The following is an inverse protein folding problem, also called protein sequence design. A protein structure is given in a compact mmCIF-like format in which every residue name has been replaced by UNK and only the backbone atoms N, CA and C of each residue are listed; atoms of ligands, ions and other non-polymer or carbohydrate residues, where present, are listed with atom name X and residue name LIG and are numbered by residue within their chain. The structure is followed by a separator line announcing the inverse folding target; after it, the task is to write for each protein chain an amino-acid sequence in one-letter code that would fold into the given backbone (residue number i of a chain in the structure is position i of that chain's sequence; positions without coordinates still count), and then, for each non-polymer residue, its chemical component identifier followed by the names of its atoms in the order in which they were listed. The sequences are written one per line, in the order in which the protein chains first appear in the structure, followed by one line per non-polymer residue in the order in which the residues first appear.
data_IF_284277510016
#
_entry.id   IF_284277510016
#
_cell.length_a   1.000
_cell.length_b   1.000
_cell.length_c   1.000
_cell.angle_alpha   90.00
_cell.angle_beta   90.00
_cell.angle_gamma   90.00
#
_symmetry.space_group_name_H-M   'P 1'
#
loop_
_entity.id
_entity.type
_entity.pdbx_description
1 polymer ?
#
# COMPACT_ATOMS: atom_id res chain seq x y z
N UNK A 1 -25.17 -8.56 -21.98
CA UNK A 1 -24.58 -7.68 -20.99
C UNK A 1 -22.95 -7.38 -20.98
N UNK A 2 -22.00 -6.90 -20.88
CA UNK A 2 -20.69 -6.08 -20.92
C UNK A 2 -20.34 -6.65 -19.49
N UNK A 3 -19.03 -7.59 -19.64
CA UNK A 3 -18.48 -8.19 -18.76
C UNK A 3 -17.79 -6.75 -18.13
N UNK A 4 -17.78 -6.91 -16.66
CA UNK A 4 -17.18 -5.45 -15.86
C UNK A 4 -15.75 -5.90 -14.59
N UNK A 5 -15.02 -5.17 -14.13
CA UNK A 5 -14.39 -5.47 -13.20
C UNK A 5 -14.14 -4.62 -12.36
N UNK A 6 -13.71 -5.04 -11.03
CA UNK A 6 -12.73 -4.14 -10.45
C UNK A 6 -11.72 -4.92 -9.49
N UNK A 7 -11.02 -4.14 -8.66
CA UNK A 7 -9.90 -4.64 -7.72
C UNK A 7 -10.60 -4.72 -6.49
N UNK A 8 -9.79 -5.45 -5.66
CA UNK A 8 -10.56 -5.67 -4.40
C UNK A 8 -10.55 -4.76 -3.83
N UNK A 9 -11.85 -4.16 -2.63
CA UNK A 9 -11.54 -2.87 -1.90
C UNK A 9 -12.50 -1.64 -2.84
N UNK A 10 -12.55 -1.71 -3.94
CA UNK A 10 -13.36 -0.51 -5.08
C UNK A 10 -14.28 -0.82 -4.71
N UNK A 11 -15.40 0.39 -5.50
CA UNK A 11 -16.70 0.50 -5.36
C UNK A 11 -16.85 -0.34 -6.96
N UNK A 12 -18.21 -1.03 -6.94
CA UNK A 12 -18.62 -1.22 -8.38
C UNK A 12 -18.68 -0.41 -8.92
N UNK A 13 -17.80 -0.14 -10.37
CA UNK A 13 -18.18 0.52 -11.31
C UNK A 13 -19.93 0.14 -12.08
N UNK A 14 -20.44 1.14 -12.87
CA UNK A 14 -21.43 0.82 -13.64
C UNK A 14 -21.68 -0.19 -14.58
N UNK A 15 -23.23 -0.84 -14.83
CA UNK A 15 -23.31 -2.12 -15.49
C UNK A 15 -23.96 -1.45 -17.02
N UNK A 16 -23.00 -1.62 -18.08
CA UNK A 16 -23.65 -1.87 -19.45
C UNK A 16 -24.03 -2.66 -19.83
N UNK A 17 -24.30 -2.58 -21.18
CA UNK A 17 -25.37 -3.73 -22.25
C UNK A 17 -25.31 -3.49 -23.35
N UNK A 18 -24.91 -3.89 -24.62
CA UNK A 18 -25.35 -4.16 -25.82
C UNK A 18 -26.52 -4.67 -25.77
N UNK A 19 -26.92 -4.41 -27.15
CA UNK A 19 -27.87 -5.06 -28.01
C UNK A 19 -28.49 -5.01 -29.44
N UNK A 20 -29.35 -6.08 -29.70
CA UNK A 20 -29.11 -6.06 -31.60
C UNK A 20 -30.00 -4.66 -31.86
N UNK A 21 -29.42 -4.68 -33.54
CA UNK A 21 -30.35 -3.20 -34.15
C UNK A 21 -31.65 -3.62 -33.46
N UNK A 22 -32.32 -2.66 -32.93
CA UNK A 22 -33.83 -2.02 -33.22
C UNK A 22 -34.64 -1.66 -34.22
N UNK A 23 -36.19 -1.77 -34.35
CA UNK A 23 -36.27 -1.22 -35.46
C UNK A 23 -36.52 0.25 -35.24
N UNK A 24 -36.18 1.04 -36.71
CA UNK A 24 -36.34 2.28 -36.66
C UNK A 24 -35.47 3.01 -35.69
N UNK A 25 -35.52 4.07 -34.89
CA UNK A 25 -35.00 4.56 -33.17
C UNK A 25 -35.54 4.17 -32.24
N UNK A 26 -36.17 2.80 -31.71
CA UNK A 26 -36.77 2.35 -30.79
C UNK A 26 -35.36 2.00 -29.92
N UNK A 27 -35.60 2.15 -28.90
CA UNK A 27 -34.54 2.29 -27.69
C UNK A 27 -35.32 1.04 -26.42
N UNK A 28 -34.88 0.03 -25.91
CA UNK A 28 -35.02 -0.73 -24.96
C UNK A 28 -35.18 -0.01 -23.25
N UNK A 29 -36.58 -0.03 -23.23
CA UNK A 29 -36.64 0.81 -21.47
C UNK A 29 -36.65 -0.15 -20.43
N UNK A 30 -36.18 0.35 -19.13
CA UNK A 30 -36.80 -0.38 -17.63
C UNK A 30 -35.64 -1.70 -17.95
N UNK A 31 -34.90 -1.44 -18.90
CA UNK A 31 -33.66 -2.69 -18.30
C UNK A 31 -33.03 -3.10 -16.72
N UNK A 32 -32.68 -3.66 -16.28
CA UNK A 32 -32.69 -4.03 -14.78
C UNK A 32 -31.12 -4.69 -14.77
N UNK A 33 -30.13 -4.43 -14.32
CA UNK A 33 -28.44 -5.01 -14.01
C UNK A 33 -28.43 -4.82 -12.57
N UNK A 34 -27.84 -6.29 -12.56
CA UNK A 34 -28.12 -6.66 -10.95
C UNK A 34 -26.40 -7.31 -11.15
N UNK A 35 -25.34 -7.37 -9.91
CA UNK A 35 -24.51 -8.94 -10.03
C UNK A 35 -25.21 -9.63 -8.83
N UNK A 36 -24.68 -10.49 -8.61
CA UNK A 36 -24.37 -11.54 -7.40
C UNK A 36 -23.81 -10.91 -6.57
N UNK A 37 -24.43 -11.14 -5.42
CA UNK A 37 -23.69 -10.45 -3.53
C UNK A 37 -22.23 -11.15 -3.76
N UNK A 38 -21.33 -10.95 -3.34
CA UNK A 38 -20.15 -10.92 -2.57
C UNK A 38 -19.36 -9.93 -2.97
N UNK A 39 -17.94 -9.64 -1.93
CA UNK A 39 -17.12 -8.64 -2.23
C UNK A 39 -15.37 -9.47 -2.16
N UNK A 40 -15.24 -11.13 -2.05
CA UNK A 40 -14.16 -11.32 -1.69
C UNK A 40 -13.65 -11.59 -3.60
N UNK A 41 -12.04 -12.02 -3.81
CA UNK A 41 -11.66 -12.25 -5.10
C UNK A 41 -12.63 -13.32 -5.87
N UNK A 42 -13.10 -13.29 -7.08
CA UNK A 42 -13.98 -14.28 -8.23
C UNK A 42 -14.29 -13.22 -9.04
N UNK A 43 -15.61 -14.51 -9.71
CA UNK A 43 -15.91 -13.99 -10.67
C UNK A 43 -17.41 -14.82 -10.03
N UNK A 44 -18.08 -13.42 -10.51
CA UNK A 44 -19.64 -12.94 -10.31
C UNK A 44 -20.59 -13.14 -11.35
N UNK A 45 -21.84 -13.24 -11.71
CA UNK A 45 -22.25 -13.04 -12.75
C UNK A 45 -23.45 -11.85 -12.59
N UNK A 46 -23.12 -10.77 -13.26
CA UNK A 46 -24.00 -9.93 -14.23
C UNK A 46 -25.49 -10.10 -14.62
N UNK A 47 -26.81 -9.94 -14.10
CA UNK A 47 -27.82 -10.62 -14.30
C UNK A 47 -28.55 -9.19 -15.03
N UNK A 48 -29.47 -9.74 -16.36
CA UNK A 48 -29.99 -8.79 -16.84
C UNK A 48 -30.95 -9.17 -17.17
N UNK A 49 -32.39 -8.51 -16.43
CA UNK A 49 -33.73 -8.77 -16.94
C UNK A 49 -34.41 -7.26 -17.35
N UNK A 50 -35.62 -7.29 -17.19
CA UNK A 50 -36.42 -6.03 -17.57
C UNK A 50 -37.52 -5.59 -16.85
N UNK A 51 -38.68 -4.92 -16.40
CA UNK A 51 -39.76 -4.82 -15.53
C UNK A 51 -40.71 -4.90 -16.42
N UNK A 52 -41.08 -5.94 -15.78
CA UNK A 52 -42.71 -6.74 -16.69
C UNK A 52 -43.69 -5.77 -17.37
N UNK A 53 -43.72 -6.09 -18.62
CA UNK A 53 -44.80 -5.06 -19.66
C UNK A 53 -43.61 -3.96 -20.15
N UNK A 54 -42.35 -4.33 -19.90
CA UNK A 54 -41.93 -3.49 -21.13
C UNK A 54 -41.15 -4.05 -22.04
N UNK A 55 -41.21 -3.13 -23.12
CA UNK A 55 -40.48 -3.22 -24.58
C UNK A 55 -41.95 -4.52 -25.30
N UNK A 56 -42.86 -4.12 -25.35
CA UNK A 56 -44.10 -5.22 -25.47
C UNK A 56 -44.04 -6.09 -27.40
N UNK A 57 -43.00 -4.50 -28.01
CA UNK A 57 -43.03 -5.22 -29.29
C UNK A 57 -41.93 -5.97 -29.72
N UNK A 58 -40.67 -6.82 -28.77
CA UNK A 58 -39.85 -7.12 -29.14
C UNK A 58 -39.40 -8.47 -27.90
N UNK A 59 -39.60 -9.47 -28.72
CA UNK A 59 -38.78 -11.15 -27.94
C UNK A 59 -37.35 -10.70 -27.98
N UNK A 60 -37.05 -10.17 -25.97
CA UNK A 60 -35.88 -10.19 -25.95
C UNK A 60 -35.40 -11.34 -24.98
N UNK A 61 -34.47 -11.73 -25.76
CA UNK A 61 -33.67 -12.62 -25.75
C UNK A 61 -32.34 -12.07 -24.18
N UNK A 62 -32.24 -12.45 -23.25
CA UNK A 62 -31.10 -11.57 -22.37
C UNK A 62 -29.62 -12.50 -22.28
N UNK A 63 -28.94 -12.25 -22.27
CA UNK A 63 -27.13 -12.45 -21.84
C UNK A 63 -26.98 -12.37 -21.10
N UNK A 64 -26.65 -13.01 -19.94
CA UNK A 64 -25.66 -12.47 -19.01
C UNK A 64 -24.27 -12.24 -18.71
N UNK A 65 -23.59 -11.33 -18.12
CA UNK A 65 -22.07 -10.65 -18.57
C UNK A 65 -21.37 -11.40 -17.43
N UNK A 66 -20.30 -11.63 -17.05
CA UNK A 66 -19.27 -11.54 -15.89
C UNK A 66 -18.72 -10.38 -14.93
N UNK A 67 -18.59 -10.12 -14.26
CA UNK A 67 -17.75 -9.15 -13.28
C UNK A 67 -16.78 -10.15 -12.15
N UNK A 68 -15.51 -9.54 -12.64
CA UNK A 68 -14.60 -10.09 -12.08
C UNK A 68 -14.05 -9.18 -10.76
N UNK A 69 -13.97 -9.70 -9.68
CA UNK A 69 -13.19 -8.86 -8.58
C UNK A 69 -11.37 -9.55 -8.51
N UNK A 70 -10.80 -8.50 -8.68
CA UNK A 70 -9.59 -8.89 -8.87
C UNK A 70 -8.73 -8.78 -7.49
N UNK A 71 -7.64 -9.67 -7.54
CA UNK A 71 -6.83 -9.12 -5.82
C UNK A 71 -5.96 -7.51 -5.93
N UNK A 72 -5.93 -6.88 -4.64
CA UNK A 72 -5.33 -6.00 -4.24
C UNK A 72 -3.98 -6.10 -4.44
N UNK A 73 -3.16 -5.72 -5.23
CA UNK A 73 -1.52 -5.72 -5.29
C UNK A 73 -1.30 -4.82 -3.90
N UNK A 74 -0.38 -5.62 -3.01
CA UNK A 74 0.16 -5.00 -2.32
C UNK A 74 1.82 -3.93 -2.40
N UNK A 75 2.31 -4.16 -3.27
CA UNK A 75 4.00 -4.09 -3.98
C UNK A 75 4.17 -2.50 -3.93
N UNK A 76 3.36 -1.67 -3.69
CA UNK A 76 3.19 -0.49 -3.07
C UNK A 76 2.76 -0.04 -1.92
N UNK A 77 3.29 -0.75 -1.20
CA UNK A 77 2.52 -0.16 0.43
C UNK A 77 3.38 0.02 1.26
N UNK A 78 3.20 0.77 2.11
CA UNK A 78 3.91 1.55 3.64
C UNK A 78 4.10 0.61 5.15
N UNK A 79 4.43 0.88 5.84
CA UNK A 79 4.53 0.42 7.17
C UNK A 79 5.00 1.22 8.31
N UNK A 80 3.89 1.65 8.99
CA UNK A 80 3.70 2.27 10.30
C UNK A 80 4.70 1.16 11.50
N UNK A 81 5.82 1.69 11.62
CA UNK A 81 6.52 0.75 12.73
C UNK A 81 6.06 0.87 13.95
N UNK A 82 6.15 -0.18 15.35
CA UNK A 82 5.76 -0.24 16.40
C UNK A 82 6.44 0.49 17.42
N UNK A 83 7.86 0.30 17.21
CA UNK A 83 8.65 0.23 18.21
C UNK A 83 10.16 0.93 17.41
N UNK A 84 10.89 1.71 18.34
CA UNK A 84 11.99 2.13 17.78
C UNK A 84 13.33 1.21 18.71
N UNK A 85 14.13 0.48 18.05
CA UNK A 85 15.02 -0.50 18.75
C UNK A 85 16.29 -0.16 18.75
N UNK A 86 17.28 -0.49 19.46
CA UNK A 86 18.23 -0.16 20.44
C UNK A 86 19.11 -0.93 20.91
N UNK A 87 20.41 -1.13 20.40
CA UNK A 87 20.69 -2.20 20.50
C UNK A 87 21.17 -2.40 21.61
N UNK A 88 21.12 -3.93 22.01
CA UNK A 88 20.80 -4.61 23.83
C UNK A 88 22.06 -5.86 23.71
N UNK A 89 22.34 -6.03 21.88
CA UNK A 89 23.23 -7.56 22.31
C UNK A 89 22.58 -9.12 22.32
N UNK A 90 21.52 -8.83 22.31
CA UNK A 90 20.34 -9.53 21.94
C UNK A 90 19.24 -9.55 20.43
N UNK A 91 18.94 -10.64 20.26
CA UNK A 91 17.79 -10.77 19.35
C UNK A 91 16.29 -10.02 19.00
N UNK A 92 16.26 -9.07 18.83
CA UNK A 92 15.22 -8.26 18.74
C UNK A 92 14.32 -8.07 17.70
N UNK A 93 13.12 -7.72 17.77
CA UNK A 93 11.72 -7.75 17.09
C UNK A 93 11.31 -6.41 16.65
N UNK A 94 11.27 -5.80 15.41
CA UNK A 94 10.77 -5.12 14.80
C UNK A 94 9.26 -4.72 14.96
N UNK A 95 8.77 -4.60 15.75
CA UNK A 95 6.90 -4.64 15.77
C UNK A 95 6.25 -3.67 15.08
N UNK A 96 5.53 -4.37 13.89
CA UNK A 96 4.55 -3.56 12.84
C UNK A 96 3.14 -3.52 13.18
N UNK A 97 3.14 -1.98 13.50
CA UNK A 97 1.78 -1.76 13.95
C UNK A 97 0.93 -2.00 12.87
N UNK A 98 0.93 -0.78 11.66
CA UNK A 98 0.11 -1.00 10.47
C UNK A 98 0.59 -1.28 9.42
N UNK A 99 0.18 -1.71 8.37
CA UNK A 99 0.81 -1.88 7.13
C UNK A 99 -0.41 -1.10 6.06
N UNK A 100 -0.42 -0.36 5.38
CA UNK A 100 -1.21 0.82 4.37
C UNK A 100 -0.77 0.08 2.76
N UNK A 101 -1.93 0.35 2.37
CA UNK A 101 -1.90 0.18 1.05
C UNK A 101 -2.92 1.05 0.22
N UNK A 102 -2.16 2.18 -1.19
CA UNK A 102 -3.26 3.08 -1.29
C UNK A 102 -3.83 4.19 0.00
N UNK A 103 -3.35 4.17 1.15
CA UNK A 103 -3.44 5.05 2.56
C UNK A 103 -4.52 4.02 3.17
N UNK A 104 -4.86 3.07 2.87
CA UNK A 104 -5.64 2.17 4.04
C UNK A 104 -4.96 1.38 4.62
N UNK A 105 -5.29 1.10 5.56
CA UNK A 105 -5.17 -0.13 6.66
C UNK A 105 -5.25 -1.08 6.24
N UNK A 106 -4.31 -2.07 6.03
CA UNK A 106 -4.93 -3.66 5.99
C UNK A 106 -4.79 -4.26 6.84
N UNK A 107 -5.69 -5.29 7.18
CA UNK A 107 -6.01 -6.34 8.47
C UNK A 107 -4.75 -6.88 8.67
N UNK A 108 -4.56 -7.47 10.14
CA UNK A 108 -3.48 -8.42 10.54
C UNK A 108 -3.68 -9.62 9.83
N UNK A 109 -4.43 -9.99 9.72
CA UNK A 109 -4.90 -11.36 8.77
C UNK A 109 -4.45 -11.06 7.02
N UNK A 110 -4.87 -10.21 7.04
CA UNK A 110 -3.91 -10.09 4.68
C UNK A 110 -2.87 -10.47 4.92
N UNK A 111 -2.12 -10.28 5.78
CA UNK A 111 -0.51 -10.08 5.48
C UNK A 111 0.36 -10.74 6.35
N UNK A 112 1.73 -11.28 5.98
CA UNK A 112 2.45 -11.34 7.29
C UNK A 112 3.50 -10.79 7.35
N UNK A 113 4.51 -11.08 8.54
CA UNK A 113 5.80 -10.41 8.52
C UNK A 113 6.96 -10.48 8.53
N UNK A 114 7.83 -10.95 7.55
CA UNK A 114 8.84 -11.65 7.40
C UNK A 114 10.35 -10.91 7.91
N UNK A 115 11.50 -11.39 8.46
CA UNK A 115 12.73 -11.01 7.91
C UNK A 115 12.74 -9.55 8.97
N UNK A 116 11.76 -9.71 10.02
CA UNK A 116 12.12 -8.54 11.02
C UNK A 116 12.57 -8.55 12.16
N UNK A 117 13.35 -10.01 12.39
CA UNK A 117 14.35 -10.17 13.97
C UNK A 117 15.75 -9.77 13.19
N UNK A 118 16.58 -8.83 14.41
CA UNK A 118 17.71 -8.97 14.02
C UNK A 118 18.92 -9.17 15.30
N UNK A 119 19.77 -8.70 15.67
CA UNK A 119 20.65 -8.71 16.32
C UNK A 119 21.75 -7.74 16.82
N UNK A 120 22.08 -7.54 15.23
CA UNK A 120 23.47 -6.44 15.32
C UNK A 120 22.76 -4.90 14.95
N UNK A 121 23.45 -3.76 15.67
CA UNK A 121 22.69 -2.63 15.32
C UNK A 121 22.89 -2.25 13.75
N UNK A 122 22.29 -1.63 13.01
CA UNK A 122 22.31 -0.76 11.80
C UNK A 122 20.88 -0.83 10.90
N UNK A 123 21.07 -0.61 9.91
CA UNK A 123 19.96 -1.27 9.16
C UNK A 123 19.60 -2.22 9.06
N UNK A 124 18.64 -2.85 8.45
CA UNK A 124 17.54 -4.10 8.02
C UNK A 124 16.76 -4.08 7.32
N UNK A 125 16.13 -4.89 7.05
CA UNK A 125 14.95 -4.78 6.12
C UNK A 125 13.82 -6.10 6.09
N UNK A 126 12.68 -5.72 6.14
CA UNK A 126 11.92 -7.18 6.49
C UNK A 126 10.70 -6.81 5.31
N UNK A 127 10.28 -8.16 5.48
CA UNK A 127 9.03 -8.24 3.95
C UNK A 127 8.02 -8.38 4.93
N UNK A 128 6.72 -7.62 3.93
CA UNK A 128 5.37 -7.88 4.30
C UNK A 128 5.05 -8.71 3.16
N UNK A 129 4.46 -9.39 3.09
CA UNK A 129 3.84 -10.74 2.11
C UNK A 129 2.88 -10.51 2.10
N UNK A 130 1.77 -10.49 1.09
CA UNK A 130 0.20 -10.61 1.23
C UNK A 130 -0.38 -12.12 1.75
N UNK A 131 -1.11 -12.10 2.43
CA UNK A 131 -2.09 -13.59 2.47
C UNK A 131 -3.52 -13.65 2.31
N UNK A 132 -3.95 -14.74 1.73
CA UNK A 132 -5.03 -15.26 1.40
C UNK A 132 -5.93 -14.75 0.07
N UNK A 133 -6.64 -14.59 -0.69
CA UNK A 133 -7.06 -14.25 -2.24
C UNK A 133 -7.16 -13.18 -2.54
N UNK A 134 -8.25 -12.44 -1.44
CA UNK A 134 -8.27 -11.01 -1.44
C UNK A 134 -6.61 -9.89 -2.06
N UNK A 135 -6.00 -10.35 -2.01
CA UNK A 135 -4.54 -9.34 -1.59
C UNK A 135 -3.24 -10.29 -2.44
N UNK A 136 -2.23 -9.56 -2.90
CA UNK A 136 -1.11 -10.54 -3.92
C UNK A 136 0.04 -9.26 -3.72
N UNK A 137 1.02 -9.86 -4.12
CA UNK A 137 2.23 -9.72 -4.13
C UNK A 137 3.39 -9.39 -2.66
N UNK A 138 4.35 -8.81 -2.59
CA UNK A 138 4.74 -8.33 -1.21
C UNK A 138 5.78 -6.88 -2.04
N UNK A 139 6.09 -6.42 -0.53
CA UNK A 139 7.28 -5.57 -0.51
C UNK A 139 8.10 -5.33 0.29
N UNK A 140 9.08 -4.80 0.52
CA UNK A 140 10.43 -4.44 1.09
C UNK A 140 10.15 -3.24 2.59
N UNK A 141 10.34 -3.59 3.38
CA UNK A 141 10.87 -2.17 4.07
C UNK A 141 11.67 -1.96 4.98
N UNK A 142 12.27 -1.05 5.05
CA UNK A 142 13.81 -0.94 5.99
C UNK A 142 13.14 -0.56 7.53
N UNK A 143 14.08 -0.91 8.54
CA UNK A 143 14.07 -0.60 9.99
C UNK A 143 15.61 -0.98 10.35
N UNK A 144 15.71 -0.25 11.61
CA UNK A 144 17.04 0.00 12.08
C UNK A 144 17.04 -0.23 13.83
N UNK A 145 18.41 -1.00 13.94
CA UNK A 145 18.54 -0.90 15.28
C UNK A 145 19.29 0.25 15.78
N UNK A 146 19.35 0.69 16.37
CA UNK A 146 20.04 2.00 16.69
C UNK A 146 21.70 1.30 17.61
N UNK A 147 22.28 2.20 17.25
CA UNK A 147 23.66 2.11 18.45
C UNK A 147 23.38 2.22 19.78
N UNK A 148 23.71 1.66 20.87
CA UNK A 148 24.15 1.67 22.34
C UNK A 148 24.49 3.61 22.39
N UNK A 149 23.52 4.41 23.57
CA UNK A 149 23.62 5.60 24.03
C UNK A 149 25.02 6.12 23.92
N UNK A 150 26.11 5.03 24.48
CA UNK A 150 27.21 5.57 25.24
C UNK A 150 28.32 5.52 24.22
N UNK A 151 28.32 4.64 22.87
CA UNK A 151 29.35 4.65 21.94
C UNK A 151 29.32 5.78 20.95
N UNK A 152 30.21 6.54 21.67
CA UNK A 152 30.60 8.06 21.00
C UNK A 152 31.54 7.63 19.86
N UNK A 153 31.37 7.42 18.80
CA UNK A 153 32.16 7.05 17.39
C UNK A 153 32.07 8.55 16.87
N UNK A 154 32.79 9.48 17.18
CA UNK A 154 33.19 10.69 16.01
C UNK A 154 32.25 11.72 15.48
N UNK A 155 32.30 12.83 16.65
CA UNK A 155 31.82 14.33 16.22
C UNK A 155 31.92 14.58 14.95
N UNK A 156 31.31 14.18 14.19
CA UNK A 156 30.59 15.16 13.03
C UNK A 156 29.31 15.38 12.13
N UNK A 157 29.14 16.45 12.37
CA UNK A 157 28.21 17.28 12.24
C UNK A 157 28.52 17.93 10.06
N UNK A 158 27.47 16.98 9.43
CA UNK A 158 28.09 17.73 8.19
C UNK A 158 26.34 18.12 7.76
N UNK A 159 26.30 19.14 6.94
CA UNK A 159 25.23 20.00 6.31
C UNK A 159 25.20 19.75 4.63
N UNK A 160 24.26 18.95 4.01
CA UNK A 160 23.94 18.88 2.72
C UNK A 160 23.39 20.35 2.23
N UNK A 161 23.52 21.51 2.28
CA UNK A 161 22.55 22.55 1.31
C UNK A 161 21.76 22.32 -0.03
N UNK A 162 20.91 21.54 -0.44
CA UNK A 162 20.57 21.97 -1.69
C UNK A 162 19.56 23.42 -1.98
N UNK A 163 19.88 23.33 -2.82
CA UNK A 163 18.78 24.57 -3.52
C UNK A 163 17.92 24.10 -4.85
N UNK A 164 16.66 23.75 -3.84
CA UNK A 164 15.48 23.34 -4.87
C UNK A 164 14.72 21.78 -3.84
N UNK A 165 13.75 21.54 -3.93
CA UNK A 165 12.80 20.40 -3.25
C UNK A 165 13.85 19.30 -3.92
N UNK A 166 14.79 18.71 -2.35
CA UNK A 166 14.94 17.23 -2.66
C UNK A 166 13.77 16.16 -1.93
N UNK A 167 13.50 15.45 -2.70
CA UNK A 167 13.09 14.06 -2.19
C UNK A 167 13.87 13.21 -1.85
N UNK A 168 13.92 13.05 -0.63
CA UNK A 168 15.34 11.69 0.11
C UNK A 168 14.25 10.94 0.56
N UNK A 169 14.89 9.85 -0.04
CA UNK A 169 13.74 8.55 0.44
C UNK A 169 13.84 8.60 1.86
N UNK A 170 12.96 7.79 2.32
CA UNK A 170 13.62 7.23 4.35
C UNK A 170 14.91 6.17 4.33
N UNK A 171 14.57 5.67 3.15
CA UNK A 171 16.13 4.72 3.09
C UNK A 171 17.53 5.27 3.35
N UNK A 172 17.20 6.32 2.67
CA UNK A 172 18.70 7.69 2.29
C UNK A 172 18.79 8.28 4.16
N UNK A 173 17.67 8.51 4.88
CA UNK A 173 17.60 9.00 5.94
C UNK A 173 17.75 7.79 7.02
N UNK A 174 17.72 6.96 6.69
CA UNK A 174 18.10 5.70 7.49
C UNK A 174 19.64 5.76 7.65
N UNK A 175 20.32 5.61 6.00
CA UNK A 175 21.64 5.44 6.12
C UNK A 175 22.29 6.62 6.51
N UNK A 176 21.71 7.57 6.43
CA UNK A 176 22.62 9.21 6.97
C UNK A 176 22.67 9.11 8.56
N UNK A 177 21.25 8.22 9.02
CA UNK A 177 21.03 8.82 10.49
C UNK A 177 22.13 7.30 11.01
N UNK A 178 22.22 6.58 10.23
CA UNK A 178 23.15 5.20 10.90
C UNK A 178 24.60 5.48 10.76
N UNK A 179 24.92 5.92 9.62
CA UNK A 179 26.22 6.60 9.81
C UNK A 179 26.78 7.52 10.46
N UNK A 180 25.95 8.72 10.80
CA UNK A 180 26.12 9.69 11.73
C UNK A 180 25.77 9.51 13.08
N UNK A 181 25.29 8.66 13.62
CA UNK A 181 24.92 8.36 14.73
C UNK A 181 24.19 9.22 15.83
N UNK A 182 23.57 10.52 14.99
CA UNK A 182 22.84 11.79 15.73
C UNK A 182 21.32 11.47 15.55
N UNK A 183 20.69 10.20 16.09
CA UNK A 183 18.85 10.21 15.72
C UNK A 183 18.34 9.91 17.10
N UNK A 184 17.68 11.10 17.47
CA UNK A 184 16.35 10.94 18.71
C UNK A 184 15.18 9.91 18.03
N UNK A 185 14.95 9.09 18.94
CA UNK A 185 14.10 8.23 18.93
C UNK A 185 12.33 8.72 18.19
N UNK A 186 12.05 10.22 18.42
CA UNK A 186 11.26 11.22 17.74
C UNK A 186 11.49 11.29 16.35
N UNK A 187 12.60 11.89 15.67
CA UNK A 187 12.78 11.98 14.30
C UNK A 187 12.68 10.86 13.65
N UNK A 188 13.11 9.72 14.22
CA UNK A 188 12.66 8.38 13.73
C UNK A 188 11.17 7.50 13.74
N UNK A 189 10.48 7.58 14.07
CA UNK A 189 9.32 8.02 14.39
C UNK A 189 8.55 9.24 13.31
N UNK A 190 8.55 9.98 13.41
CA UNK A 190 8.26 10.87 12.53
C UNK A 190 8.43 10.78 10.89
N UNK A 191 9.56 10.36 10.76
CA UNK A 191 10.04 9.60 9.30
C UNK A 191 9.31 8.41 8.65
N UNK A 192 8.97 7.39 10.12
CA UNK A 192 7.81 6.34 10.37
C UNK A 192 6.68 6.78 9.76
N UNK A 193 5.64 8.18 10.12
CA UNK A 193 4.90 8.58 9.96
C UNK A 193 4.40 9.17 8.58
N UNK A 194 5.35 8.95 7.34
CA UNK A 194 5.50 9.36 6.19
C UNK A 194 5.25 11.61 6.23
N UNK A 195 5.31 11.70 7.26
CA UNK A 195 5.74 13.28 7.51
C UNK A 195 6.51 13.79 6.17
N UNK A 196 6.33 15.00 6.10
CA UNK A 196 7.97 15.62 4.65
C UNK A 196 8.65 16.27 6.03
N UNK A 197 9.59 16.31 6.35
CA UNK A 197 10.67 16.40 7.80
C UNK A 197 11.84 17.27 6.51
N UNK A 198 11.97 18.58 7.17
CA UNK A 198 12.35 19.44 6.62
C UNK A 198 14.01 19.05 7.36
N UNK A 199 14.88 18.22 6.83
CA UNK A 199 15.95 18.05 7.48
C UNK A 199 17.19 19.05 6.88
N UNK A 200 17.42 19.83 7.82
CA UNK A 200 18.70 20.47 7.54
C UNK A 200 20.21 20.14 8.44
N UNK A 201 20.68 19.28 7.23
CA UNK A 201 22.39 18.85 7.51
C UNK A 201 22.81 19.70 7.83
N UNK A 202 23.70 20.26 8.46
CA UNK A 202 24.96 21.15 8.43
C UNK A 202 26.10 20.32 8.12
N UNK A 203 26.77 20.20 7.18
CA UNK A 203 28.74 19.52 7.15
C UNK A 203 29.44 20.72 8.04
N UNK A 204 29.95 20.49 9.10
CA UNK A 204 31.22 21.49 9.35
C UNK A 204 32.28 20.77 8.56
N UNK A 205 32.98 21.65 8.20
CA UNK A 205 34.51 20.54 7.73
C UNK A 205 35.44 20.01 8.88
N UNK A 206 35.94 18.58 9.03
CA UNK A 206 36.61 19.01 9.88
C UNK A 206 37.87 19.73 10.26
N UNK A 207 38.16 20.36 11.11
CA UNK A 207 39.27 21.12 11.22
C UNK A 207 40.62 19.93 11.34
N UNK A 208 41.12 19.62 10.42
CA UNK A 208 42.63 19.29 10.19
C UNK A 208 43.51 20.06 11.38
N UNK A 209 44.11 19.41 12.14
CA UNK A 209 45.34 19.97 13.31
C UNK A 209 46.61 19.32 12.41
#
# INVERSE_FOLDING_TARGET
VNDASKTYGDEDSEFTYVNDKLIGNDKLTSIILTREEGEDVGTYKIKVSQKEGSNPNYDITFKDGTYTINPLSIDKGTVVLGNVLKYTGEKQTQEVEQVLVNGKALNKEDYEVLDNQATKEGKHVLTIKAKGNNHTGSFKYSYAILPKENDKIGTGSFTVKTTGDVEISRDEIIDLLIENKEITANELSEVAEGKKIEIVLEVKEAQTN
#
